data_IF_764709223561
#
_entry.id   IF_764709223561
#
_cell.length_a   1.000
_cell.length_b   1.000
_cell.length_c   1.000
_cell.angle_alpha   90.00
_cell.angle_beta   90.00
_cell.angle_gamma   90.00
#
_symmetry.space_group_name_H-M   'P 1'
#
loop_
_entity.id
_entity.type
_entity.pdbx_description
1 polymer ?
#
# COMPACT_ATOMS: atom_id res chain seq x y z
N UNK A 1 -23.94 -16.39 11.98
CA UNK A 1 -23.62 -16.60 10.61
C UNK A 1 -23.90 -17.94 9.53
N UNK A 2 -24.04 -17.77 8.64
CA UNK A 2 -24.21 -19.09 7.53
C UNK A 2 -23.30 -19.40 6.72
N UNK A 3 -23.21 -20.93 7.06
CA UNK A 3 -21.90 -21.52 6.58
C UNK A 3 -22.19 -21.83 5.25
N UNK A 4 -21.40 -21.84 4.15
CA UNK A 4 -21.78 -21.73 2.92
C UNK A 4 -21.12 -23.19 2.12
N UNK A 5 -21.46 -23.74 1.86
CA UNK A 5 -20.66 -25.53 0.82
C UNK A 5 -20.22 -24.72 -0.61
N UNK A 6 -19.08 -24.94 -0.57
CA UNK A 6 -18.43 -24.33 -1.53
C UNK A 6 -18.97 -24.99 -2.98
N UNK A 7 -19.12 -26.15 -3.01
CA UNK A 7 -19.02 -27.50 -3.85
C UNK A 7 -20.80 -28.02 -4.37
N UNK A 8 -21.45 -27.29 -3.52
CA UNK A 8 -23.05 -26.82 -3.52
C UNK A 8 -23.21 -26.11 -4.18
N UNK A 9 -22.26 -24.89 -4.51
CA UNK A 9 -23.29 -23.85 -5.41
C UNK A 9 -22.22 -23.99 -6.72
N UNK A 10 -23.39 -23.59 -7.33
CA UNK A 10 -22.60 -22.94 -8.94
C UNK A 10 -21.87 -21.78 -9.61
N UNK A 11 -20.92 -21.46 -10.49
CA UNK A 11 -20.49 -20.49 -11.15
C UNK A 11 -20.72 -18.62 -10.36
N UNK A 12 -22.23 -18.91 -10.49
CA UNK A 12 -22.34 -17.61 -9.71
C UNK A 12 -22.56 -17.09 -8.60
N UNK A 13 -23.23 -18.31 -8.27
CA UNK A 13 -23.36 -17.82 -6.43
C UNK A 13 -21.67 -18.14 -5.80
N UNK A 14 -20.30 -18.74 -6.63
CA UNK A 14 -19.53 -18.48 -6.49
C UNK A 14 -18.74 -17.31 -6.55
N UNK A 15 -18.84 -16.72 -7.71
CA UNK A 15 -18.98 -15.41 -7.50
C UNK A 15 -19.43 -14.11 -6.64
N UNK A 16 -20.45 -14.35 -6.61
CA UNK A 16 -21.08 -13.49 -5.59
C UNK A 16 -20.51 -14.05 -4.16
N UNK A 17 -20.17 -15.18 -3.73
CA UNK A 17 -19.28 -15.33 -2.37
C UNK A 17 -18.13 -14.38 -2.47
N UNK A 18 -17.28 -14.18 -3.13
CA UNK A 18 -15.90 -13.40 -3.36
C UNK A 18 -16.43 -12.02 -3.56
N UNK A 19 -17.26 -11.56 -4.12
CA UNK A 19 -17.99 -10.18 -4.12
C UNK A 19 -17.20 -9.61 -3.24
N UNK A 20 -16.73 -8.38 -2.89
CA UNK A 20 -16.55 -7.48 -2.15
C UNK A 20 -17.68 -6.10 -1.53
N UNK A 21 -17.80 -5.82 -0.53
CA UNK A 21 -18.94 -5.33 -0.28
C UNK A 21 -19.33 -3.78 -1.33
N UNK A 22 -17.85 -3.11 -1.07
CA UNK A 22 -17.87 -1.93 -1.45
C UNK A 22 -17.34 -2.22 -3.23
N UNK A 23 -17.82 -2.84 -3.86
CA UNK A 23 -17.09 -2.77 -5.33
C UNK A 23 -18.07 -2.32 -6.21
N UNK A 24 -19.51 -1.98 -5.37
CA UNK A 24 -20.53 -1.18 -6.10
C UNK A 24 -19.59 0.09 -6.94
N UNK A 25 -19.87 0.32 -8.43
CA UNK A 25 -19.67 1.46 -9.24
C UNK A 25 -20.26 2.99 -8.96
N UNK A 26 -19.69 3.77 -7.38
CA UNK A 26 -20.32 4.76 -6.65
C UNK A 26 -19.97 5.83 -7.77
N UNK A 27 -20.84 6.45 -8.82
CA UNK A 27 -20.16 7.17 -9.89
C UNK A 27 -20.64 8.25 -8.64
N UNK A 28 -21.58 8.76 -7.81
CA UNK A 28 -22.29 9.75 -6.41
C UNK A 28 -20.66 9.75 -6.16
N UNK A 29 -19.79 9.09 -5.48
CA UNK A 29 -18.60 9.07 -4.62
C UNK A 29 -17.98 9.71 -5.42
N UNK A 30 -17.25 9.13 -6.97
CA UNK A 30 -16.66 9.88 -7.86
C UNK A 30 -16.92 11.32 -8.36
N UNK A 31 -18.22 11.53 -8.39
CA UNK A 31 -18.50 13.23 -8.50
C UNK A 31 -18.62 13.97 -7.68
N UNK A 32 -18.68 13.26 -6.42
CA UNK A 32 -18.23 14.38 -5.23
C UNK A 32 -17.00 14.59 -4.69
N UNK A 33 -15.92 13.50 -5.04
CA UNK A 33 -14.64 13.55 -4.84
C UNK A 33 -14.03 14.63 -5.86
N UNK A 34 -14.31 14.45 -7.19
CA UNK A 34 -13.83 15.64 -8.22
C UNK A 34 -14.05 16.88 -7.60
N UNK A 35 -15.23 17.13 -7.65
CA UNK A 35 -15.76 18.31 -6.66
C UNK A 35 -14.89 18.72 -5.55
N UNK A 36 -14.78 18.00 -4.64
CA UNK A 36 -13.76 18.53 -3.56
C UNK A 36 -12.25 18.58 -3.95
N UNK A 37 -11.79 17.98 -5.10
CA UNK A 37 -10.60 17.99 -5.64
C UNK A 37 -10.42 19.62 -6.89
N UNK A 38 -11.42 19.41 -7.05
CA UNK A 38 -11.62 20.85 -8.05
C UNK A 38 -11.88 21.93 -7.19
N UNK A 39 -12.25 22.16 -6.14
CA UNK A 39 -12.88 23.15 -4.97
C UNK A 39 -11.41 23.72 -4.75
N UNK A 40 -10.57 22.30 -3.79
CA UNK A 40 -9.29 22.26 -3.20
C UNK A 40 -8.42 23.19 -4.25
N UNK A 41 -8.30 22.73 -5.49
CA UNK A 41 -7.26 23.75 -6.58
C UNK A 41 -7.72 25.21 -6.95
N UNK A 42 -8.89 25.62 -6.67
CA UNK A 42 -9.35 27.35 -7.62
C UNK A 42 -10.00 27.83 -6.16
N UNK A 43 -9.92 27.14 -5.03
CA UNK A 43 -9.92 28.00 -3.70
C UNK A 43 -9.03 28.50 -3.21
N UNK A 44 -8.07 27.24 -3.03
CA UNK A 44 -6.56 27.20 -2.21
C UNK A 44 -7.03 26.57 -1.24
N UNK A 45 -6.28 27.77 0.00
CA UNK A 45 -6.41 27.76 1.26
C UNK A 45 -7.11 28.39 1.62
N UNK A 46 -8.24 28.57 1.03
CA UNK A 46 -9.74 28.73 2.04
C UNK A 46 -10.83 27.32 1.70
N UNK A 47 -10.59 26.34 0.59
CA UNK A 47 -11.16 25.60 0.40
C UNK A 47 -10.77 24.49 1.53
N UNK A 48 -9.08 24.58 2.22
CA UNK A 48 -8.77 23.67 2.61
C UNK A 48 -9.22 24.28 4.45
N UNK A 49 -9.36 25.35 4.62
CA UNK A 49 -9.71 25.87 6.14
C UNK A 49 -11.48 25.27 6.34
N UNK A 50 -12.30 25.86 5.33
CA UNK A 50 -13.37 25.03 5.19
C UNK A 50 -13.70 24.24 5.51
N UNK A 51 -13.24 22.90 4.51
CA UNK A 51 -13.29 21.12 4.73
C UNK A 51 -12.56 21.10 5.75
N UNK A 52 -11.69 21.37 6.21
CA UNK A 52 -11.22 20.89 7.51
C UNK A 52 -11.95 20.86 9.25
N UNK A 53 -12.73 22.12 8.30
CA UNK A 53 -14.12 22.54 9.88
C UNK A 53 -15.12 22.25 9.70
N UNK A 54 -15.50 21.74 8.36
CA UNK A 54 -16.54 20.92 7.79
C UNK A 54 -16.67 19.15 8.28
N UNK A 55 -15.37 18.69 7.85
CA UNK A 55 -15.08 17.40 8.22
C UNK A 55 -14.39 16.46 9.36
N UNK A 56 -13.61 17.46 9.49
CA UNK A 56 -12.58 17.40 10.59
C UNK A 56 -13.28 17.93 12.44
N UNK A 57 -14.21 19.03 12.09
CA UNK A 57 -14.85 19.89 13.46
C UNK A 57 -13.85 20.71 13.92
N UNK A 58 -12.81 21.44 13.31
CA UNK A 58 -12.53 22.46 13.60
C UNK A 58 -11.66 23.50 12.46
N UNK A 59 -11.14 24.49 12.98
CA UNK A 59 -10.91 25.44 12.12
C UNK A 59 -9.04 25.84 12.72
N UNK A 60 -8.68 25.42 11.83
CA UNK A 60 -7.01 25.83 11.99
C UNK A 60 -6.71 27.20 11.06
N UNK A 61 -5.75 28.15 11.52
CA UNK A 61 -5.23 29.19 11.00
C UNK A 61 -4.19 28.71 9.77
N UNK A 62 -3.30 27.61 10.75
CA UNK A 62 -2.02 27.17 9.61
C UNK A 62 -2.24 25.95 9.73
N UNK A 63 -1.85 25.13 8.99
CA UNK A 63 -1.87 23.53 8.70
C UNK A 63 -0.69 22.81 9.14
N UNK A 64 0.35 23.36 9.25
CA UNK A 64 1.76 23.01 9.74
C UNK A 64 2.27 22.78 11.22
N UNK A 65 2.29 21.53 11.53
CA UNK A 65 2.56 21.17 12.98
C UNK A 65 3.76 22.03 13.20
N UNK A 66 3.64 22.53 14.21
CA UNK A 66 5.36 23.38 14.87
C UNK A 66 6.39 22.14 15.68
N UNK A 67 7.26 22.82 16.20
CA UNK A 67 8.05 22.24 16.65
C UNK A 67 7.88 22.08 17.99
N UNK A 68 7.40 22.94 18.72
CA UNK A 68 6.86 22.80 19.69
C UNK A 68 5.36 21.80 20.20
N UNK A 69 5.06 21.98 19.24
CA UNK A 69 3.59 20.82 18.65
C UNK A 69 4.30 19.56 19.07
N UNK A 70 5.24 19.15 19.03
CA UNK A 70 6.30 17.76 18.17
C UNK A 70 7.05 17.77 20.20
N UNK A 71 8.06 19.20 20.42
CA UNK A 71 8.02 18.41 21.68
C UNK A 71 7.17 18.37 23.18
N UNK A 72 6.34 18.78 22.55
CA UNK A 72 4.70 18.55 23.69
C UNK A 72 3.83 16.87 23.48
N UNK A 73 4.04 16.32 22.05
CA UNK A 73 4.02 15.22 22.12
C UNK A 73 5.10 14.36 22.86
N UNK A 74 6.27 14.13 22.48
CA UNK A 74 7.18 13.19 23.10
C UNK A 74 7.19 13.50 24.95
N UNK A 75 6.53 14.72 25.25
CA UNK A 75 6.24 14.44 26.60
C UNK A 75 4.79 13.56 26.79
N UNK A 76 3.63 14.03 26.07
CA UNK A 76 2.80 13.77 26.33
C UNK A 76 2.64 11.46 26.10
N UNK A 77 3.12 11.67 25.12
CA UNK A 77 3.35 9.88 24.92
C UNK A 77 3.56 9.01 26.02
N UNK A 78 2.81 8.08 26.48
CA UNK A 78 3.51 7.29 27.56
C UNK A 78 4.88 6.54 26.96
N UNK A 79 6.35 6.38 28.29
CA UNK A 79 7.36 5.74 28.16
C UNK A 79 7.20 4.69 27.47
N UNK A 80 5.84 3.68 27.83
CA UNK A 80 6.00 2.40 27.21
C UNK A 80 5.46 2.08 25.83
N UNK A 81 4.85 3.33 25.41
CA UNK A 81 4.01 3.18 24.06
C UNK A 81 5.32 4.00 23.15
N UNK A 82 6.26 4.77 23.34
CA UNK A 82 7.35 5.31 22.93
C UNK A 82 8.61 3.99 22.43
N UNK A 83 8.10 3.04 23.82
CA UNK A 83 9.16 1.89 23.81
C UNK A 83 8.49 1.17 22.59
N UNK A 84 7.32 0.64 22.69
CA UNK A 84 6.80 -0.15 21.72
C UNK A 84 7.28 0.56 20.06
N UNK A 85 6.76 1.56 19.73
CA UNK A 85 6.96 2.92 18.48
C UNK A 85 8.52 2.27 18.16
N UNK A 86 9.34 3.03 19.15
CA UNK A 86 10.99 2.68 18.76
C UNK A 86 11.36 1.32 18.79
N UNK A 87 10.38 -0.06 19.07
CA UNK A 87 10.95 -1.48 18.89
C UNK A 87 10.38 -1.80 17.30
N UNK A 88 9.06 -1.49 17.11
CA UNK A 88 8.64 -1.31 16.17
C UNK A 88 9.18 -0.97 14.72
N UNK A 89 9.53 0.53 14.87
CA UNK A 89 10.24 0.90 13.62
C UNK A 89 11.67 -0.15 13.72
N UNK A 90 12.20 -0.33 14.24
CA UNK A 90 13.66 -1.06 14.75
C UNK A 90 13.54 -2.46 13.41
N UNK A 91 12.29 -3.44 13.75
CA UNK A 91 12.18 -4.08 12.98
C UNK A 91 11.80 -3.70 11.86
N UNK A 92 11.06 -3.32 11.63
CA UNK A 92 10.44 -2.39 10.21
C UNK A 92 11.67 -2.24 9.65
N UNK A 93 12.72 -1.26 9.81
CA UNK A 93 14.10 -0.91 9.20
C UNK A 93 15.07 -2.22 8.72
N UNK A 94 15.04 -3.47 9.93
CA UNK A 94 15.62 -4.65 9.71
C UNK A 94 14.92 -5.11 8.20
N UNK A 95 13.73 -5.18 8.11
CA UNK A 95 13.22 -6.22 7.40
C UNK A 95 13.10 -5.30 5.77
N UNK A 96 13.08 -4.18 6.18
CA UNK A 96 12.82 -3.33 4.90
C UNK A 96 14.08 -3.14 4.03
N UNK A 97 15.46 -3.01 5.15
CA UNK A 97 16.63 -2.94 4.79
C UNK A 97 17.47 -4.25 3.91
N UNK A 98 16.90 -5.22 4.37
CA UNK A 98 16.98 -6.57 3.77
C UNK A 98 16.31 -6.38 2.51
N UNK A 99 15.51 -6.27 2.01
CA UNK A 99 14.70 -6.34 1.02
C UNK A 99 15.05 -5.48 0.08
N UNK A 100 16.23 -4.34 0.05
CA UNK A 100 16.74 -3.48 -0.65
C UNK A 100 16.99 -3.78 -1.88
N UNK A 101 16.38 -3.17 -2.93
CA UNK A 101 16.75 -3.35 -4.47
C UNK A 101 18.16 -2.72 -4.65
N UNK A 102 19.01 -3.73 -5.08
CA UNK A 102 20.86 -3.36 -5.67
C UNK A 102 21.02 -3.01 -6.55
N UNK A 103 21.51 -1.78 -7.20
CA UNK A 103 22.17 -1.61 -8.45
C UNK A 103 22.96 -2.39 -9.37
N UNK A 104 22.95 -2.45 -10.50
CA UNK A 104 23.64 -3.13 -10.88
C UNK A 104 24.10 -3.09 -12.49
N UNK A 105 25.56 -3.56 -13.15
CA UNK A 105 26.19 -2.94 -14.12
C UNK A 105 26.03 -4.34 -15.13
N UNK A 106 25.94 -4.61 -16.03
CA UNK A 106 26.05 -5.77 -17.12
C UNK A 106 26.74 -5.50 -18.41
N UNK A 107 27.88 -6.10 -18.90
CA UNK A 107 28.35 -6.03 -19.87
C UNK A 107 27.60 -6.85 -20.73
N UNK A 108 26.15 -6.67 -21.54
CA UNK A 108 25.84 -7.29 -22.91
C UNK A 108 26.30 -7.43 -24.22
N UNK A 109 26.81 -6.96 -24.36
CA UNK A 109 27.99 -7.33 -25.23
C UNK A 109 29.50 -6.60 -25.04
N UNK A 110 30.30 -7.08 -26.06
CA UNK A 110 32.01 -6.50 -25.89
C UNK A 110 32.30 -4.59 -25.97
N UNK A 111 32.36 -4.30 -25.19
CA UNK A 111 31.95 -2.87 -25.24
C UNK A 111 30.49 -2.38 -24.94
N UNK A 112 30.15 -2.82 -24.88
CA UNK A 112 28.43 -2.38 -24.34
C UNK A 112 27.50 -2.52 -23.07
N UNK A 113 28.26 -1.55 -22.14
CA UNK A 113 27.73 -1.36 -20.72
C UNK A 113 26.50 -1.07 -20.55
N UNK A 114 25.37 -1.68 -20.15
CA UNK A 114 24.19 -1.54 -19.43
C UNK A 114 23.94 -1.57 -17.76
N UNK A 115 23.36 -0.43 -17.13
CA UNK A 115 23.76 -0.39 -15.99
C UNK A 115 22.38 0.08 -15.36
N UNK A 116 21.71 -0.41 -14.10
CA UNK A 116 20.90 0.16 -13.69
C UNK A 116 20.66 0.84 -12.28
N UNK A 117 20.56 2.16 -12.06
CA UNK A 117 20.87 2.99 -11.07
C UNK A 117 19.78 3.20 -9.97
N UNK A 118 20.04 3.23 -8.88
CA UNK A 118 18.40 3.68 -8.21
C UNK A 118 18.81 5.28 -8.07
N UNK A 119 17.30 5.66 -8.23
CA UNK A 119 17.45 7.24 -7.40
C UNK A 119 15.98 7.39 -6.66
N UNK A 120 16.07 8.25 -5.24
CA UNK A 120 14.81 8.16 -4.87
C UNK A 120 13.89 9.12 -5.38
N UNK A 121 12.77 8.44 -5.08
CA UNK A 121 11.56 9.79 -5.66
C UNK A 121 12.06 11.40 -4.58
N UNK A 122 11.85 12.70 -5.42
CA UNK A 122 12.61 13.77 -4.68
C UNK A 122 11.55 14.40 -3.68
N UNK A 123 10.29 14.29 -3.83
CA UNK A 123 8.84 14.49 -2.51
C UNK A 123 7.90 13.70 -2.78
N UNK A 124 7.56 12.94 -1.53
CA UNK A 124 6.55 11.89 -1.10
C UNK A 124 5.53 12.59 0.02
N UNK A 125 4.53 12.37 -0.38
CA UNK A 125 3.21 12.70 0.41
C UNK A 125 2.92 11.51 1.23
N UNK A 126 2.93 11.19 2.76
CA UNK A 126 2.35 10.26 2.73
C UNK A 126 1.10 10.46 3.82
N UNK A 127 -0.03 9.64 3.94
CA UNK A 127 -1.14 9.90 4.78
C UNK A 127 -1.32 9.10 5.54
N UNK A 128 -1.88 9.55 6.44
CA UNK A 128 -1.79 8.50 7.72
C UNK A 128 -3.52 8.88 8.17
N UNK A 129 -4.12 7.95 8.18
CA UNK A 129 -5.10 8.40 8.59
C UNK A 129 -5.01 8.11 10.63
N UNK A 130 -6.51 9.40 10.69
CA UNK A 130 -6.70 9.55 12.29
C UNK A 130 -8.38 9.90 13.02
N UNK A 131 -8.62 9.64 11.90
CA UNK A 131 -10.78 10.30 12.48
C UNK A 131 -11.00 8.90 13.46
N UNK A 132 -11.08 7.89 13.01
CA UNK A 132 -12.03 7.08 13.95
C UNK A 132 -11.29 6.73 15.14
N UNK A 133 -9.50 6.66 14.74
CA UNK A 133 -8.36 5.93 15.63
C UNK A 133 -7.23 6.26 15.03
N UNK A 134 -6.37 6.88 15.99
CA UNK A 134 -5.07 7.61 14.98
C UNK A 134 -4.08 6.18 14.88
N UNK A 135 -3.54 6.33 13.67
CA UNK A 135 -2.67 4.91 13.10
C UNK A 135 -1.27 5.71 12.80
N UNK A 136 -0.72 5.76 14.38
CA UNK A 136 1.23 5.65 14.00
C UNK A 136 1.62 4.72 13.94
N UNK A 137 1.27 3.39 13.86
CA UNK A 137 1.85 2.90 12.77
C UNK A 137 1.91 2.67 11.26
N UNK A 138 0.91 3.22 10.64
CA UNK A 138 1.16 3.91 9.84
C UNK A 138 2.14 4.86 9.44
N UNK A 139 2.43 5.64 10.14
CA UNK A 139 3.62 6.58 9.99
C UNK A 139 4.59 6.16 10.00
N UNK A 140 5.00 4.93 10.38
CA UNK A 140 6.43 4.32 10.78
C UNK A 140 6.37 3.44 9.57
N UNK A 141 5.42 2.97 8.52
CA UNK A 141 5.11 1.47 7.80
C UNK A 141 5.38 2.28 6.51
N UNK A 142 5.31 3.57 6.60
CA UNK A 142 5.60 4.67 5.17
C UNK A 142 6.77 5.42 5.36
N UNK A 143 7.56 5.59 6.66
CA UNK A 143 8.02 6.80 7.03
C UNK A 143 9.27 5.68 6.83
N UNK A 144 10.00 5.06 7.11
CA UNK A 144 10.83 4.02 7.47
C UNK A 144 11.34 3.72 6.22
N UNK A 145 10.83 3.16 5.09
CA UNK A 145 10.76 2.87 3.95
C UNK A 145 11.25 4.12 2.98
N UNK A 146 10.27 4.82 3.11
CA UNK A 146 10.63 6.70 2.76
C UNK A 146 12.08 6.74 3.03
N UNK A 147 12.40 6.78 4.33
CA UNK A 147 13.62 7.26 4.90
C UNK A 147 14.76 6.21 4.27
N UNK A 148 14.52 5.30 4.83
CA UNK A 148 15.73 3.79 3.47
C UNK A 148 15.74 3.92 1.60
N UNK A 149 15.08 4.52 1.70
CA UNK A 149 15.23 5.26 0.27
C UNK A 149 15.92 5.76 -0.15
N UNK A 150 15.95 7.37 0.91
CA UNK A 150 16.86 8.12 0.85
C UNK A 150 16.25 9.40 -0.07
N UNK A 151 14.63 9.59 0.51
CA UNK A 151 13.50 10.49 -0.03
C UNK A 151 14.08 11.84 0.41
N UNK A 152 14.68 13.04 -0.54
CA UNK A 152 15.05 14.06 0.00
C UNK A 152 13.95 14.76 1.09
N UNK A 153 12.28 15.18 0.90
CA UNK A 153 11.44 15.53 1.29
C UNK A 153 10.60 14.76 1.72
N UNK A 154 9.96 14.39 2.58
CA UNK A 154 9.09 13.66 2.91
C UNK A 154 8.24 14.24 3.88
N UNK A 155 6.92 14.97 3.00
CA UNK A 155 5.20 15.26 3.87
C UNK A 155 4.64 14.41 4.22
N UNK A 156 4.13 14.73 5.84
CA UNK A 156 3.28 13.50 6.00
C UNK A 156 1.55 14.94 6.66
N UNK A 157 0.18 13.86 6.21
CA UNK A 157 -1.29 14.67 6.04
C UNK A 157 -1.74 13.67 7.13
N UNK A 158 -2.18 14.45 8.24
CA UNK A 158 -2.94 13.31 9.07
C UNK A 158 -4.13 14.33 9.49
N UNK A 159 -5.33 13.46 9.64
CA UNK A 159 -6.22 14.74 10.47
C UNK A 159 -5.96 15.06 11.25
N UNK A 160 -7.00 16.81 11.79
CA UNK A 160 -6.45 17.13 13.24
C UNK A 160 -7.57 16.32 13.99
N UNK A 161 -7.35 16.56 15.44
CA UNK A 161 -7.87 16.14 16.46
C UNK A 161 -9.35 17.61 16.08
N UNK A 162 -10.30 17.13 17.06
CA UNK A 162 -11.17 18.27 17.25
C UNK A 162 -10.78 19.56 17.74
N UNK A 163 -10.09 19.43 19.09
CA UNK A 163 -9.13 20.70 19.63
C UNK A 163 -8.16 21.59 18.49
N UNK A 164 -8.08 20.71 17.25
CA UNK A 164 -7.11 21.09 16.53
C UNK A 164 -5.81 20.97 16.06
N UNK A 165 -5.48 19.89 17.27
CA UNK A 165 -3.90 19.65 17.51
C UNK A 165 -3.67 18.49 16.63
N UNK A 166 -2.38 18.11 15.95
CA UNK A 166 -2.17 16.54 15.49
C UNK A 166 -2.32 15.34 17.09
N UNK A 167 -2.75 14.02 16.99
CA UNK A 167 -2.33 13.01 17.97
C UNK A 167 -0.90 12.87 17.97
N UNK A 168 -0.70 12.80 19.41
CA UNK A 168 1.06 12.72 19.70
C UNK A 168 1.82 11.76 19.44
N UNK A 169 0.63 10.25 19.91
CA UNK A 169 1.42 8.91 18.66
C UNK A 169 1.59 9.55 17.43
N UNK A 170 0.96 9.71 16.34
CA UNK A 170 1.48 10.02 15.07
C UNK A 170 2.36 10.62 15.23
N UNK A 171 2.85 11.64 15.75
CA UNK A 171 3.83 13.08 15.85
C UNK A 171 5.09 12.29 16.10
N UNK A 172 5.13 11.20 17.53
CA UNK A 172 6.06 10.79 17.93
C UNK A 172 6.87 9.78 16.59
N UNK A 173 5.76 8.88 16.19
CA UNK A 173 6.03 8.11 15.35
C UNK A 173 6.81 8.45 14.00
N UNK A 174 5.86 9.81 13.48
CA UNK A 174 6.26 10.57 12.28
C UNK A 174 8.21 10.78 12.54
N UNK A 175 8.35 11.75 13.99
CA UNK A 175 9.85 11.89 14.23
C UNK A 175 11.06 11.16 14.44
N UNK A 176 10.53 9.92 14.97
CA UNK A 176 11.42 8.41 14.86
C UNK A 176 11.67 8.21 13.79
N UNK A 177 11.09 8.51 12.44
CA UNK A 177 11.34 8.28 11.04
C UNK A 177 12.36 9.75 10.43
N UNK A 178 11.86 10.94 11.04
CA UNK A 178 13.35 11.56 10.54
C UNK A 178 12.11 12.73 9.57
N UNK A 179 10.67 12.70 10.38
CA UNK A 179 9.34 13.84 9.37
C UNK A 179 8.73 14.56 10.20
N UNK A 180 10.07 15.75 10.32
CA UNK A 180 9.00 17.05 10.63
C UNK A 180 8.16 18.17 9.72
N UNK A 181 7.42 17.50 8.59
CA UNK A 181 7.18 18.44 7.65
C UNK A 181 5.81 17.28 7.53
N UNK A 182 4.60 17.98 8.69
CA UNK A 182 3.79 17.30 9.34
C UNK A 182 2.58 18.39 8.87
N UNK A 183 1.75 18.20 8.06
CA UNK A 183 0.43 18.95 8.05
C UNK A 183 -1.50 18.40 8.87
N UNK A 184 -1.09 19.31 9.39
CA UNK A 184 -3.38 18.61 9.79
C UNK A 184 -4.09 19.05 8.79
N UNK A 185 -4.51 18.18 8.12
CA UNK A 185 -5.15 17.91 6.94
C UNK A 185 -5.50 16.17 6.86
N UNK A 186 -6.75 16.38 6.52
CA UNK A 186 -7.60 14.79 6.58
C UNK A 186 -8.47 14.57 4.83
N UNK A 187 -8.53 13.29 4.72
CA UNK A 187 -9.85 13.04 3.87
C UNK A 187 -8.91 13.70 2.33
N UNK A 188 -10.00 13.75 1.55
CA UNK A 188 -9.57 14.24 -0.21
C UNK A 188 -9.25 15.28 0.04
N UNK A 189 -8.99 16.61 1.16
CA UNK A 189 -8.65 17.66 0.89
C UNK A 189 -6.77 17.53 1.24
N UNK A 190 -6.58 16.76 2.28
CA UNK A 190 -4.87 16.32 2.27
C UNK A 190 -4.75 15.48 0.73
N UNK A 191 -4.94 14.74 0.47
CA UNK A 191 -4.61 14.00 -1.11
C UNK A 191 -4.62 15.15 -2.15
N UNK A 192 -5.67 16.24 -2.28
CA UNK A 192 -5.44 17.26 -2.99
C UNK A 192 -4.40 18.51 -3.01
N UNK A 193 -4.34 18.45 -1.53
CA UNK A 193 -2.90 19.66 -1.39
C UNK A 193 -1.74 18.76 -1.74
N UNK A 194 -1.21 17.51 -1.15
CA UNK A 194 0.26 17.20 -1.44
C UNK A 194 0.16 17.09 -3.33
N UNK A 195 -0.62 16.96 -3.56
CA UNK A 195 -0.89 16.17 -5.30
C UNK A 195 -0.65 17.77 -5.97
N UNK A 196 -1.25 18.91 -5.54
CA UNK A 196 -0.81 20.17 -6.22
C UNK A 196 -0.25 21.22 -5.90
N UNK A 197 0.05 21.05 -3.92
CA UNK A 197 1.61 21.80 -3.33
C UNK A 197 0.44 23.11 -3.08
N UNK A 198 -0.65 22.88 -2.07
CA UNK A 198 -1.79 24.07 -2.10
C UNK A 198 -1.59 24.22 -0.30
N UNK A 199 -2.01 25.37 0.49
CA UNK A 199 -1.95 25.51 1.42
C UNK A 199 -0.59 25.53 2.48
N UNK A 200 0.01 25.88 1.64
CA UNK A 200 1.71 25.60 2.35
C UNK A 200 2.50 24.12 2.65
N UNK A 201 1.41 22.60 2.23
CA UNK A 201 2.00 21.70 1.63
C UNK A 201 2.70 21.66 0.12
N UNK A 202 4.30 21.09 0.60
CA UNK A 202 4.75 20.90 -0.99
C UNK A 202 4.61 19.91 -1.61
N UNK A 203 4.32 20.44 -3.27
CA UNK A 203 4.00 19.77 -3.92
C UNK A 203 4.72 18.19 -4.02
N UNK A 204 3.79 17.23 -3.78
CA UNK A 204 4.31 15.43 -4.08
C UNK A 204 4.71 15.15 -5.31
N UNK A 205 5.79 14.28 -5.56
CA UNK A 205 5.53 13.73 -6.65
C UNK A 205 5.06 12.42 -7.24
N UNK A 206 5.02 11.66 -5.79
CA UNK A 206 3.93 10.24 -5.35
C UNK A 206 3.31 10.15 -3.90
N UNK A 207 2.22 9.77 -3.94
CA UNK A 207 1.81 9.47 -2.85
C UNK A 207 1.04 8.69 -2.12
N UNK A 208 1.27 8.04 -1.03
CA UNK A 208 1.42 6.70 0.53
C UNK A 208 0.65 7.28 1.14
N UNK A 209 0.30 6.04 1.06
CA UNK A 209 -0.79 5.72 2.52
C UNK A 209 -2.25 5.11 2.39
N UNK A 210 -2.98 4.03 3.58
CA UNK A 210 -4.31 3.76 3.19
C UNK A 210 -5.34 4.89 3.33
N UNK A 211 -6.33 4.45 3.75
CA UNK A 211 -7.43 5.55 3.81
C UNK A 211 -9.07 5.17 2.70
N UNK A 212 -9.95 5.45 3.46
CA UNK A 212 -11.69 5.04 3.44
C UNK A 212 -11.68 5.33 1.47
N UNK A 213 -13.13 4.80 1.27
CA UNK A 213 -13.07 5.11 -0.06
C UNK A 213 -13.19 6.45 -1.10
N UNK A 214 -13.34 7.82 0.03
CA UNK A 214 -12.52 8.96 -0.50
C UNK A 214 -11.50 9.07 -0.35
N UNK A 215 -10.50 8.73 -0.12
CA UNK A 215 -9.38 8.91 -0.16
C UNK A 215 -8.67 8.11 -1.34
N UNK A 216 -9.05 6.69 -1.26
CA UNK A 216 -8.89 6.16 -2.45
C UNK A 216 -9.29 6.59 -3.79
N UNK A 217 -10.43 6.64 -3.56
CA UNK A 217 -11.24 7.55 -5.08
C UNK A 217 -9.97 9.10 -5.65
N UNK A 218 -10.12 9.70 -4.27
CA UNK A 218 -9.09 11.06 -4.72
C UNK A 218 -8.00 10.42 -4.93
N UNK A 219 -7.18 9.28 -4.64
CA UNK A 219 -5.58 9.19 -4.78
C UNK A 219 -5.66 8.85 -6.26
N UNK A 220 -6.70 8.01 -6.62
CA UNK A 220 -7.20 7.57 -8.27
C UNK A 220 -7.16 8.82 -9.09
N UNK A 221 -7.91 9.62 -8.72
CA UNK A 221 -8.18 11.34 -9.23
C UNK A 221 -7.36 11.98 -9.77
N UNK A 222 -6.36 12.14 -9.13
CA UNK A 222 -5.13 13.12 -8.98
C UNK A 222 -4.10 12.33 -9.50
N UNK A 223 -4.22 10.47 -9.36
CA UNK A 223 -3.06 10.02 -10.31
C UNK A 223 -3.14 9.94 -11.34
N UNK A 224 -4.49 9.86 -12.18
CA UNK A 224 -4.86 10.42 -13.87
C UNK A 224 -4.75 11.74 -13.74
N UNK A 225 -4.75 12.56 -13.01
CA UNK A 225 -4.19 14.04 -13.89
C UNK A 225 -2.77 14.51 -13.93
N UNK A 226 -2.52 15.06 -15.18
CA UNK A 226 -1.04 14.95 -15.47
C UNK A 226 -0.26 16.09 -14.78
N UNK A 227 -0.81 16.82 -14.06
CA UNK A 227 -0.75 17.79 -13.45
C UNK A 227 -0.69 17.03 -11.39
N UNK A 228 -1.49 16.16 -11.45
CA UNK A 228 -1.57 15.61 -10.04
C UNK A 228 0.07 14.92 -9.39
N UNK A 229 0.07 14.00 -9.09
CA UNK A 229 0.79 13.16 -8.47
C UNK A 229 0.62 11.29 -8.71
N UNK A 230 1.58 10.89 -8.52
CA UNK A 230 1.65 9.32 -9.15
C UNK A 230 1.11 8.55 -7.54
N UNK A 231 0.31 7.43 -7.24
CA UNK A 231 0.19 6.61 -6.77
C UNK A 231 1.00 5.33 -5.76
N UNK A 232 0.75 5.02 -4.11
CA UNK A 232 1.73 3.55 -4.35
C UNK A 232 0.72 2.63 -4.95
N UNK A 233 -0.72 2.25 -4.41
CA UNK A 233 -0.75 1.06 -5.23
C UNK A 233 -2.92 1.55 -4.90
N UNK A 234 -3.88 1.07 -5.78
CA UNK A 234 -5.28 0.79 -5.41
C UNK A 234 -5.52 0.22 -3.86
N UNK A 235 -5.07 1.02 -2.97
CA UNK A 235 -5.99 0.22 -1.63
C UNK A 235 -7.68 0.96 -1.72
N UNK A 236 -8.27 0.03 -0.62
CA UNK A 236 -9.58 0.02 -0.32
C UNK A 236 -9.87 -0.72 1.03
N UNK A 237 -11.33 -0.87 1.39
CA UNK A 237 -10.95 -1.30 2.48
C UNK A 237 -10.28 -2.57 2.92
N UNK A 238 -10.06 -2.53 4.36
CA UNK A 238 -9.31 -3.95 4.79
C UNK A 238 -9.90 -5.42 4.24
N UNK A 239 -9.09 -6.65 4.04
CA UNK A 239 -9.68 -7.65 4.16
C UNK A 239 -8.59 -8.62 4.61
N UNK A 240 -9.53 -9.27 5.22
CA UNK A 240 -8.72 -11.23 5.41
C UNK A 240 -9.13 -12.28 5.38
N UNK A 241 -8.56 -13.03 4.97
CA UNK A 241 -8.63 -14.08 4.12
C UNK A 241 -7.86 -15.32 5.31
N UNK A 242 -8.79 -16.62 5.84
CA UNK A 242 -8.01 -17.40 6.57
C UNK A 242 -8.62 -18.67 6.05
N UNK A 243 -7.31 -19.64 5.78
CA UNK A 243 -8.05 -20.76 5.43
C UNK A 243 -7.05 -21.85 6.34
N UNK A 244 -8.06 -22.81 7.46
CA UNK A 244 -8.26 -23.37 8.32
C UNK A 244 -8.41 -24.87 8.27
N UNK A 245 -7.59 -25.64 9.17
CA UNK A 245 -7.49 -27.10 9.11
C UNK A 245 -8.69 -27.53 9.96
N UNK A 246 -9.01 -28.51 10.67
CA UNK A 246 -9.57 -29.02 11.63
C UNK A 246 -8.86 -28.53 12.92
N UNK A 247 -7.17 -28.83 13.01
CA UNK A 247 -6.25 -28.82 14.00
C UNK A 247 -6.21 -27.20 14.30
N UNK A 248 -6.79 -26.45 13.97
CA UNK A 248 -6.89 -24.91 14.22
C UNK A 248 -7.63 -24.76 15.38
N UNK A 249 -7.00 -23.52 16.10
CA UNK A 249 -7.73 -23.02 17.20
C UNK A 249 -9.11 -21.76 16.95
N UNK A 250 -10.56 -21.98 17.12
CA UNK A 250 -11.44 -21.62 17.00
C UNK A 250 -11.45 -20.06 17.14
N UNK A 251 -10.91 -19.82 18.64
CA UNK A 251 -11.04 -18.60 19.31
C UNK A 251 -9.68 -17.66 18.95
N UNK A 252 -8.62 -18.29 17.91
CA UNK A 252 -7.71 -17.41 17.76
C UNK A 252 -8.36 -17.05 16.28
N UNK A 253 -8.68 -18.12 15.37
CA UNK A 253 -9.23 -17.44 14.03
C UNK A 253 -10.49 -16.53 14.64
N UNK A 254 -11.31 -16.67 15.63
CA UNK A 254 -12.33 -15.64 15.67
C UNK A 254 -11.60 -14.30 15.87
N UNK A 255 -10.56 -14.46 17.13
CA UNK A 255 -9.78 -12.86 16.86
C UNK A 255 -9.07 -12.49 15.60
N UNK A 256 -8.71 -13.12 14.80
CA UNK A 256 -8.49 -12.87 13.39
C UNK A 256 -9.10 -11.75 12.47
N UNK A 257 -10.94 -12.85 12.37
CA UNK A 257 -11.41 -12.25 11.87
C UNK A 257 -12.22 -10.89 12.59
N UNK A 258 -12.42 -10.70 13.42
CA UNK A 258 -12.38 -9.39 14.65
C UNK A 258 -11.56 -8.44 14.06
N UNK A 259 -9.99 -8.71 14.44
CA UNK A 259 -9.07 -7.85 14.04
C UNK A 259 -9.48 -6.56 12.90
N UNK A 260 -9.53 -7.85 11.86
CA UNK A 260 -10.30 -7.15 10.37
C UNK A 260 -11.67 -6.46 10.56
N UNK A 261 -12.39 -6.57 11.05
CA UNK A 261 -14.28 -6.65 10.98
C UNK A 261 -14.05 -4.67 11.78
N UNK A 262 -12.99 -4.74 12.72
CA UNK A 262 -13.48 -3.63 13.38
C UNK A 262 -12.51 -2.20 13.01
N UNK A 263 -11.92 -2.66 11.56
CA UNK A 263 -11.15 -1.34 11.15
C UNK A 263 -12.45 -0.55 10.22
N UNK A 264 -13.60 -1.20 9.90
CA UNK A 264 -14.34 -0.32 8.87
C UNK A 264 -15.74 -1.05 8.76
N UNK A 265 -16.90 -0.48 8.43
CA UNK A 265 -18.08 -1.32 7.92
C UNK A 265 -18.04 -1.89 6.81
N UNK A 266 -16.92 -1.58 6.14
CA UNK A 266 -16.72 -2.33 4.49
C UNK A 266 -15.36 -3.29 4.64
N UNK A 267 -15.41 -3.78 6.02
CA UNK A 267 -13.98 -4.36 5.45
C UNK A 267 -14.70 -5.95 5.24
N UNK A 268 -14.11 -6.97 5.15
CA UNK A 268 -14.56 -8.38 4.38
C UNK A 268 -13.45 -9.41 5.01
N UNK A 269 -14.55 -10.70 5.62
CA UNK A 269 -13.64 -11.32 6.81
C UNK A 269 -14.05 -12.80 5.61
N UNK A 270 -13.29 -12.76 5.67
CA UNK A 270 -13.40 -14.70 5.15
C UNK A 270 -12.78 -15.41 5.53
N UNK A 271 -13.16 -17.14 6.09
CA UNK A 271 -12.48 -18.14 6.66
C UNK A 271 -13.56 -19.24 5.23
N UNK A 272 -12.43 -20.24 4.97
CA UNK A 272 -12.07 -21.33 4.38
C UNK A 272 -12.04 -22.29 5.35
N UNK A 273 -12.64 -23.65 5.61
CA UNK A 273 -11.98 -24.74 6.29
C UNK A 273 -12.80 -26.08 5.43
N UNK A 274 -12.19 -26.80 5.65
CA UNK A 274 -12.25 -28.65 5.29
C UNK A 274 -13.43 -29.28 6.18
N UNK A 275 -13.78 -28.33 7.88
CA UNK A 275 -13.60 -28.72 8.67
C UNK A 275 -15.22 -27.93 9.22
N UNK A 276 -16.46 -28.88 9.09
CA UNK A 276 -18.18 -28.19 9.22
C UNK A 276 -18.05 -27.76 11.09
N UNK A 277 -17.33 -28.32 11.51
CA UNK A 277 -17.42 -28.34 13.04
C UNK A 277 -16.62 -27.23 13.79
N UNK A 278 -15.02 -27.18 13.08
CA UNK A 278 -14.81 -26.07 13.23
C UNK A 278 -15.06 -24.58 12.70
N UNK A 279 -15.60 -24.58 11.66
CA UNK A 279 -17.01 -23.57 11.22
C UNK A 279 -18.06 -22.84 11.88
N UNK A 280 -18.44 -23.70 12.49
CA UNK A 280 -19.33 -23.50 14.07
C UNK A 280 -18.59 -23.50 14.91
N UNK A 281 -17.55 -23.85 15.17
CA UNK A 281 -16.93 -23.54 16.88
C UNK A 281 -16.57 -21.73 16.44
N UNK A 282 -15.77 -21.34 15.33
CA UNK A 282 -15.39 -20.26 14.64
C UNK A 282 -16.87 -18.90 14.87
N UNK A 283 -18.13 -19.62 14.03
CA UNK A 283 -19.26 -18.58 14.82
C UNK A 283 -19.58 -18.80 16.01
N UNK A 284 -18.92 -19.33 16.64
CA UNK A 284 -19.82 -19.15 18.09
C UNK A 284 -18.96 -18.45 18.51
N UNK A 285 -17.82 -18.77 18.56
CA UNK A 285 -16.33 -17.69 19.24
C UNK A 285 -16.55 -16.47 18.47
N UNK A 286 -16.90 -16.00 17.10
CA UNK A 286 -17.31 -14.49 16.73
C UNK A 286 -18.19 -14.15 17.56
N UNK A 287 -19.62 -14.42 17.89
CA UNK A 287 -20.41 -14.01 18.57
C UNK A 287 -20.09 -13.36 20.18
N UNK A 288 -19.30 -14.51 20.53
CA UNK A 288 -19.22 -14.56 21.94
C UNK A 288 -18.05 -13.03 22.01
N UNK A 289 -17.03 -13.56 20.97
CA UNK A 289 -15.81 -12.00 21.24
C UNK A 289 -16.70 -10.87 20.82
N UNK A 290 -17.08 -10.49 19.96
CA UNK A 290 -17.86 -9.19 19.26
C UNK A 290 -18.18 -8.30 20.07
N UNK A 291 -19.03 -9.25 21.21
CA UNK A 291 -19.91 -8.84 22.44
C UNK A 291 -19.24 -7.82 23.27
N UNK A 292 -17.85 -8.37 23.15
CA UNK A 292 -16.76 -7.82 24.40
C UNK A 292 -16.04 -6.62 23.69
N UNK A 293 -16.20 -6.21 22.42
CA UNK A 293 -15.59 -5.45 21.85
C UNK A 293 -16.20 -3.36 22.01
N UNK A 294 -15.41 -2.75 22.08
CA UNK A 294 -15.54 -1.41 22.07
C UNK A 294 -15.99 -0.92 21.40
N UNK A 295 -15.64 -1.14 19.64
CA UNK A 295 -16.35 -0.47 18.45
C UNK A 295 -16.80 -1.69 18.04
N UNK A 296 -17.75 -2.41 18.83
CA UNK A 296 -19.09 -3.22 18.01
C UNK A 296 -19.93 -3.02 17.02
N UNK A 297 -20.62 -1.38 16.83
CA UNK A 297 -21.84 -0.94 15.72
C UNK A 297 -20.45 -1.20 14.56
N UNK A 298 -19.11 -1.21 14.67
CA UNK A 298 -18.54 -1.11 13.42
C UNK A 298 -18.86 -2.50 12.53
N UNK A 299 -18.24 -3.35 13.96
CA UNK A 299 -17.58 -5.10 13.56
C UNK A 299 -19.05 -5.68 13.66
N UNK A 300 -20.34 -5.64 13.74
CA UNK A 300 -21.55 -5.77 13.09
C UNK A 300 -21.75 -6.00 12.03
N UNK A 301 -21.50 -4.57 11.40
CA UNK A 301 -21.82 -3.83 10.18
C UNK A 301 -20.98 -4.64 9.03
N UNK A 302 -19.54 -4.86 9.65
CA UNK A 302 -18.37 -5.90 8.63
C UNK A 302 -18.58 -7.53 8.53
N UNK A 303 -19.39 -7.86 9.91
CA UNK A 303 -19.82 -9.18 9.91
C UNK A 303 -20.56 -9.18 9.58
N UNK A 304 -22.15 -8.34 8.54
CA UNK A 304 -22.78 -8.32 7.75
C UNK A 304 -22.64 -9.28 6.47
N UNK A 305 -21.14 -8.90 5.76
CA UNK A 305 -20.60 -9.45 4.94
C UNK A 305 -19.76 -10.50 5.20
N UNK A 306 -19.35 -10.98 6.18
CA UNK A 306 -18.28 -11.95 6.61
C UNK A 306 -18.77 -13.54 5.96
N UNK A 307 -17.78 -14.48 5.54
CA UNK A 307 -18.28 -15.60 4.53
C UNK A 307 -17.09 -16.64 5.46
N UNK A 308 -18.00 -17.69 6.04
CA UNK A 308 -17.68 -19.16 6.38
C UNK A 308 -18.31 -19.82 5.58
N UNK A 309 -16.93 -20.50 4.84
CA UNK A 309 -17.17 -21.16 3.68
C UNK A 309 -16.29 -22.75 3.82
N UNK A 310 -17.45 -23.76 3.55
CA UNK A 310 -16.72 -25.31 3.79
C UNK A 310 -16.06 -25.51 2.29
N UNK A 311 -14.95 -26.30 2.28
CA UNK A 311 -14.70 -26.65 1.29
C UNK A 311 -13.69 -28.18 1.51
N UNK A 312 -13.72 -28.62 -0.01
CA UNK A 312 -13.42 -30.16 -0.27
C UNK A 312 -12.11 -30.54 0.35
N UNK A 313 -11.10 -29.51 0.18
CA UNK A 313 -9.70 -29.72 1.48
C UNK A 313 -8.95 -28.46 0.90
N UNK A 314 -7.52 -28.13 1.51
CA UNK A 314 -7.00 -27.16 1.66
C UNK A 314 -6.21 -26.73 0.13
N UNK A 315 -6.06 -27.41 -0.35
CA UNK A 315 -5.41 -26.93 -2.23
C UNK A 315 -6.88 -26.35 -2.56
N UNK A 316 -7.78 -26.66 -2.85
CA UNK A 316 -9.36 -25.77 -3.19
C UNK A 316 -9.37 -24.68 -2.16
N UNK A 317 -8.99 -24.28 -1.05
CA UNK A 317 -9.05 -23.26 0.01
C UNK A 317 -8.12 -22.41 -0.92
N UNK A 318 -7.00 -22.75 -1.01
CA UNK A 318 -5.38 -21.88 -1.74
C UNK A 318 -6.26 -21.23 -3.23
N UNK A 319 -6.52 -22.04 -4.03
CA UNK A 319 -7.10 -21.97 -5.64
C UNK A 319 -8.48 -20.85 -5.03
N UNK A 320 -9.19 -20.92 -3.74
CA UNK A 320 -9.96 -19.86 -4.02
C UNK A 320 -9.49 -18.35 -3.64
N UNK A 321 -8.18 -18.72 -2.25
CA UNK A 321 -7.85 -17.73 -2.49
C UNK A 321 -7.07 -17.30 -3.04
N UNK A 322 -6.08 -17.24 -4.10
CA UNK A 322 -5.94 -17.47 -5.37
C UNK A 322 -6.66 -16.49 -6.37
N UNK A 323 -8.00 -17.17 -6.56
CA UNK A 323 -9.10 -16.18 -6.75
C UNK A 323 -9.74 -15.23 -6.24
N UNK A 324 -9.56 -15.00 -5.39
CA UNK A 324 -9.95 -13.99 -3.96
C UNK A 324 -8.95 -12.82 -4.54
N UNK A 325 -7.48 -13.06 -4.16
CA UNK A 325 -6.50 -12.12 -3.83
C UNK A 325 -6.66 -11.37 -2.92
N UNK A 326 -6.58 -11.93 -1.51
CA UNK A 326 -6.77 -11.30 -0.34
C UNK A 326 -5.63 -10.44 -0.09
N UNK A 327 -5.66 -9.24 0.32
CA UNK A 327 -4.96 -8.30 1.54
C UNK A 327 -3.90 -9.37 2.14
N UNK A 328 -4.67 -9.83 3.14
CA UNK A 328 -4.55 -10.44 4.56
C UNK A 328 -4.55 -11.71 4.47
N UNK A 329 -3.62 -12.82 3.98
CA UNK A 329 -4.06 -14.25 4.25
C UNK A 329 -3.57 -14.94 5.38
N UNK A 330 -4.14 -15.28 6.12
CA UNK A 330 -3.59 -16.51 7.08
C UNK A 330 -3.81 -17.71 6.72
N UNK A 331 -2.83 -18.78 7.12
CA UNK A 331 -2.74 -20.25 6.91
C UNK A 331 -2.61 -20.67 8.02
N UNK A 332 -3.55 -20.98 9.03
CA UNK A 332 -4.09 -21.67 10.35
C UNK A 332 -4.13 -23.13 9.85
N UNK A 333 -3.42 -23.98 9.58
CA UNK A 333 -2.65 -25.39 9.03
C UNK A 333 -2.13 -25.85 9.59
N UNK A 334 -1.75 -27.26 9.96
CA UNK A 334 -1.07 -27.97 10.53
C UNK A 334 0.15 -27.69 9.79
N UNK A 335 0.39 -27.75 8.55
CA UNK A 335 2.02 -27.72 8.03
C UNK A 335 1.70 -26.12 6.95
N UNK A 336 1.93 -24.95 7.77
CA UNK A 336 1.53 -24.02 6.77
C UNK A 336 2.22 -23.50 5.68
N UNK A 337 4.00 -24.32 5.85
CA UNK A 337 4.75 -23.36 4.89
C UNK A 337 5.05 -24.69 3.62
N UNK A 338 4.07 -26.19 3.67
CA UNK A 338 4.28 -27.07 2.55
C UNK A 338 3.46 -26.18 1.51
N UNK A 339 2.45 -25.30 1.97
CA UNK A 339 1.01 -24.68 0.90
C UNK A 339 1.93 -23.22 0.10
N UNK A 340 2.69 -22.65 1.07
CA UNK A 340 3.15 -21.40 0.31
C UNK A 340 3.66 -21.23 -0.86
N UNK A 341 4.37 -22.27 -1.61
CA UNK A 341 4.16 -22.23 -3.24
C UNK A 341 3.60 -22.82 -3.98
N UNK A 342 2.26 -22.61 -3.28
CA UNK A 342 0.61 -22.49 -3.96
C UNK A 342 0.36 -21.27 -3.99
N UNK A 343 0.75 -20.39 -3.14
CA UNK A 343 0.11 -19.24 -2.84
C UNK A 343 0.36 -18.18 -4.04
N UNK A 344 -0.34 -17.77 -4.69
CA UNK A 344 -0.24 -16.78 -5.77
C UNK A 344 -0.50 -15.45 -5.76
N UNK A 345 -1.47 -15.28 -5.02
CA UNK A 345 -2.14 -14.16 -4.69
C UNK A 345 -2.43 -13.89 -3.81
N UNK A 346 -1.24 -12.80 -2.79
CA UNK A 346 -1.45 -12.30 -1.75
C UNK A 346 -0.96 -11.03 -1.14
N UNK A 347 -1.57 -10.37 0.11
CA UNK A 347 -0.73 -8.48 0.22
C UNK A 347 -0.09 -9.31 1.16
N UNK A 348 0.06 -10.09 2.14
CA UNK A 348 0.60 -10.80 2.92
C UNK A 348 0.44 -11.83 3.57
N UNK A 349 1.15 -12.89 4.04
CA UNK A 349 0.73 -14.46 4.55
C UNK A 349 1.43 -14.35 5.74
N UNK A 350 0.46 -15.05 6.83
CA UNK A 350 0.36 -15.11 8.01
C UNK A 350 0.84 -16.73 8.15
N UNK A 351 1.49 -17.55 8.93
CA UNK A 351 1.92 -19.24 9.21
C UNK A 351 1.51 -19.53 10.31
N UNK A 352 0.52 -20.02 10.62
CA UNK A 352 0.35 -21.37 11.97
C UNK A 352 -0.34 -20.37 12.66
N UNK A 353 -0.82 -21.04 13.76
CA UNK A 353 -1.49 -20.42 14.85
C UNK A 353 -0.91 -19.05 15.73
N UNK A 354 0.12 -19.05 15.50
CA UNK A 354 0.89 -18.07 16.16
C UNK A 354 1.12 -16.44 15.42
N UNK A 355 0.59 -16.39 14.21
CA UNK A 355 1.23 -15.46 13.40
C UNK A 355 -0.60 -14.56 13.23
N UNK A 356 -1.06 -14.11 13.86
CA UNK A 356 -2.51 -13.30 13.79
C UNK A 356 -1.49 -11.97 13.04
N UNK A 357 -2.48 -11.68 12.07
CA UNK A 357 -2.89 -10.43 10.92
C UNK A 357 -1.74 -8.97 12.06
N UNK A 358 -2.30 -8.83 13.25
CA UNK A 358 -1.82 -7.98 13.87
C UNK A 358 -0.36 -8.19 14.21
N UNK A 359 0.66 -8.80 14.23
CA UNK A 359 1.76 -8.72 14.42
C UNK A 359 2.44 -7.56 12.95
N UNK A 360 2.21 -8.42 12.23
CA UNK A 360 2.22 -7.85 10.52
C UNK A 360 1.92 -6.11 10.40
N UNK A 361 0.84 -5.99 11.25
CA UNK A 361 0.36 -4.37 11.31
C UNK A 361 0.95 -3.70 11.87
N UNK A 362 1.65 -4.04 13.39
CA UNK A 362 2.19 -3.06 14.31
C UNK A 362 3.78 -3.77 14.15
N UNK A 363 3.98 -4.69 14.31
CA UNK A 363 5.62 -5.17 14.45
C UNK A 363 6.36 -6.06 14.29
N UNK A 364 5.95 -6.89 13.60
CA UNK A 364 6.49 -7.73 12.91
C UNK A 364 8.09 -7.61 12.07
N UNK A 365 7.83 -6.56 10.96
CA UNK A 365 8.73 -6.09 10.35
C UNK A 365 8.20 -5.73 9.34
N UNK A 366 7.32 -6.63 8.47
CA UNK A 366 6.48 -6.55 7.28
C UNK A 366 5.77 -5.29 7.03
N UNK A 367 5.31 -4.99 6.12
CA UNK A 367 4.22 -3.38 5.97
C UNK A 367 2.74 -3.67 5.69
N UNK A 368 1.74 -2.96 6.79
CA UNK A 368 0.71 -3.11 6.56
C UNK A 368 -0.10 -2.88 5.20
N UNK A 369 0.90 -1.76 4.61
CA UNK A 369 0.40 -0.69 3.40
C UNK A 369 0.03 -1.61 2.04
N UNK A 370 -1.22 -2.72 1.90
CA UNK A 370 -1.03 -3.66 1.53
C UNK A 370 -1.86 -3.51 0.30
N UNK A 371 -2.45 -4.36 -1.18
CA UNK A 371 -3.02 -4.09 -2.24
C UNK A 371 -4.59 -4.30 -1.41
N UNK A 372 -5.54 -4.08 -1.87
CA UNK A 372 -6.51 -4.61 -1.58
C UNK A 372 -7.59 -4.53 -2.73
N UNK A 373 -8.78 -5.43 -2.61
CA UNK A 373 -9.30 -5.05 -3.98
C UNK A 373 -9.47 -6.12 -5.07
N UNK A 374 -8.51 -6.81 -4.43
CA UNK A 374 -8.00 -8.10 -5.49
C UNK A 374 -6.61 -7.49 -6.32
N UNK A 375 -6.65 -6.45 -6.04
CA UNK A 375 -5.20 -5.80 -6.70
C UNK A 375 -3.59 -6.60 -5.97
N UNK A 376 -3.75 -7.44 -5.33
CA UNK A 376 -2.59 -8.60 -4.70
C UNK A 376 -2.26 -9.37 -6.09
N UNK A 377 -2.90 -10.04 -6.85
CA UNK A 377 -3.05 -10.21 -8.13
C UNK A 377 -1.82 -9.82 -9.27
N UNK A 378 -1.35 -8.20 -8.74
CA UNK A 378 -1.03 -7.56 -9.75
C UNK A 378 0.43 -6.33 -9.11
N UNK A 379 -0.45 -6.08 -7.52
CA UNK A 379 0.64 -5.39 -6.93
C UNK A 379 1.29 -6.15 -5.39
N UNK A 380 2.31 -5.35 -5.12
CA UNK A 380 2.87 -5.77 -3.65
C UNK A 380 2.73 -4.33 -2.64
N UNK A 381 2.87 -5.15 -1.71
CA UNK A 381 2.94 -3.96 -0.56
C UNK A 381 3.76 -2.85 -0.69
N UNK A 382 3.98 -1.77 -0.10
CA UNK A 382 4.88 -0.64 0.40
C UNK A 382 6.13 -1.34 0.73
N UNK A 383 6.90 -1.15 0.06
CA UNK A 383 8.45 -1.36 0.21
C UNK A 383 9.58 -0.32 0.18
N UNK A 384 10.88 -0.04 0.31
CA UNK A 384 12.28 0.40 -0.46
C UNK A 384 12.01 1.00 -1.77
N UNK A 385 11.77 0.20 -2.43
CA UNK A 385 11.44 -0.07 -3.96
C UNK A 385 10.25 0.68 -4.09
N UNK A 386 9.03 1.09 -3.53
CA UNK A 386 8.10 2.01 -3.78
C UNK A 386 8.40 3.32 -4.27
N UNK A 387 9.98 3.49 -3.32
CA UNK A 387 9.93 5.47 -2.71
C UNK A 387 11.03 5.76 -3.72
N UNK A 388 11.97 4.52 -4.46
CA UNK A 388 12.48 4.49 -5.46
C UNK A 388 12.16 4.74 -7.09
N UNK A 389 12.84 5.04 -8.01
CA UNK A 389 13.06 4.92 -9.13
C UNK A 389 14.37 4.34 -9.81
N UNK A 390 13.93 3.20 -11.06
CA UNK A 390 15.25 2.73 -11.54
C UNK A 390 15.65 3.56 -12.98
N UNK A 391 16.95 4.13 -13.26
CA UNK A 391 17.42 4.58 -14.57
C UNK A 391 17.63 3.45 -15.15
N UNK A 392 17.89 3.33 -16.14
CA UNK A 392 18.80 2.50 -17.44
C UNK A 392 20.32 3.48 -17.80
N UNK A 393 21.09 3.02 -17.97
CA UNK A 393 22.11 3.80 -17.99
C UNK A 393 22.76 2.87 -19.40
N UNK A 394 23.14 3.79 -20.64
CA UNK A 394 23.64 2.86 -21.58
C UNK A 394 25.12 3.67 -22.18
N UNK A 395 25.94 2.71 -22.01
CA UNK A 395 27.70 3.23 -22.28
C UNK A 395 28.26 2.56 -23.04
N UNK A 396 28.38 3.01 -24.58
CA UNK A 396 28.68 1.77 -25.58
C UNK A 396 29.66 2.57 -26.25
N UNK A 397 31.52 2.19 -26.39
CA UNK A 397 32.06 1.95 -27.33
C UNK A 397 32.12 2.02 -28.93
N UNK A 398 32.89 2.92 -29.50
CA UNK A 398 33.18 2.11 -30.67
C UNK A 398 33.39 1.18 -31.45
N UNK A 399 33.75 0.42 -30.53
CA UNK A 399 33.63 -1.44 -30.83
C UNK A 399 32.40 -1.78 -30.78
N UNK A 400 32.12 -1.87 -29.56
CA UNK A 400 30.33 -2.40 -29.07
C UNK A 400 29.68 -1.90 -29.88
N UNK A 401 29.10 -0.20 -30.45
CA UNK A 401 28.80 0.08 -31.43
C UNK A 401 29.16 -0.68 -32.77
N UNK A 402 30.26 -1.00 -33.44
CA UNK A 402 30.30 -1.91 -34.13
C UNK A 402 30.10 -3.43 -34.49
N UNK A 403 30.01 -3.95 -33.12
CA UNK A 403 29.01 -4.89 -33.09
C UNK A 403 27.66 -5.82 -33.07
N UNK A 404 27.20 -4.55 -32.20
CA UNK A 404 25.46 -4.22 -32.53
C UNK A 404 24.73 -3.42 -33.41
N UNK A 405 25.26 -2.27 -33.64
CA UNK A 405 24.82 -1.13 -34.63
C UNK A 405 24.14 -1.82 -35.77
N UNK A 406 24.87 -2.93 -36.40
CA UNK A 406 23.66 -3.09 -37.75
C UNK A 406 22.70 -4.17 -37.28
N UNK A 407 22.79 -4.56 -35.69
CA UNK A 407 21.44 -5.32 -35.69
C UNK A 407 20.11 -4.10 -35.67
N UNK A 408 20.70 -3.12 -34.98
CA UNK A 408 19.53 -2.15 -34.59
C UNK A 408 19.39 -1.65 -35.82
N UNK A 409 20.08 -1.05 -36.99
CA UNK A 409 19.76 -1.00 -38.15
C UNK A 409 18.89 -1.63 -38.54
N UNK A 410 18.99 -3.05 -38.88
CA UNK A 410 18.07 -3.73 -39.49
C UNK A 410 16.77 -3.94 -38.82
N UNK A 411 16.89 -3.66 -37.66
CA UNK A 411 15.23 -3.89 -36.94
C UNK A 411 14.71 -2.23 -36.93
N UNK A 412 15.24 -1.36 -37.27
CA UNK A 412 14.69 0.32 -36.95
C UNK A 412 14.30 0.29 -38.36
N UNK A 413 14.62 -0.42 -39.62
CA UNK A 413 14.46 -0.37 -41.08
C UNK A 413 13.34 -1.54 -41.38
N UNK A 414 13.45 -2.09 -40.31
CA UNK A 414 12.07 -3.53 -40.77
C UNK A 414 10.96 -2.74 -39.79
N UNK A 415 10.78 -1.89 -39.10
CA UNK A 415 10.11 -1.11 -37.85
C UNK A 415 9.48 0.42 -39.04
N UNK A 416 10.57 0.47 -40.08
CA UNK A 416 10.24 1.50 -40.93
C UNK A 416 10.57 2.72 -40.20
N UNK A 417 11.48 2.80 -39.75
CA UNK A 417 11.93 4.16 -38.54
C UNK A 417 13.09 4.45 -39.10
N UNK A 418 13.78 5.15 -40.22
CA UNK A 418 14.80 5.16 -41.00
C UNK A 418 15.54 6.16 -40.30
N UNK A 419 15.02 7.31 -39.43
CA UNK A 419 15.63 7.84 -38.37
C UNK A 419 16.61 7.73 -37.35
N UNK A 420 16.12 6.56 -37.19
CA UNK A 420 16.90 5.05 -35.79
C UNK A 420 17.81 5.08 -36.46
N UNK A 421 17.54 4.36 -37.79
CA UNK A 421 18.90 3.39 -38.46
C UNK A 421 19.71 4.35 -38.97
N UNK A 422 19.56 5.69 -39.38
CA UNK A 422 20.61 6.62 -39.50
C UNK A 422 21.14 7.10 -38.33
N UNK A 423 20.50 7.27 -37.37
CA UNK A 423 21.26 7.34 -36.29
C UNK A 423 22.22 6.83 -35.79
N UNK A 424 21.97 5.51 -36.40
CA UNK A 424 23.44 4.49 -35.89
C UNK A 424 24.14 4.36 -36.99
N UNK A 425 23.84 4.69 -38.38
CA UNK A 425 24.59 4.11 -39.67
C UNK A 425 25.55 5.17 -39.58
N UNK A 426 25.03 6.68 -39.05
CA UNK A 426 26.29 7.60 -39.09
C UNK A 426 27.21 7.35 -38.28
N UNK A 427 27.33 6.82 -37.12
CA UNK A 427 27.97 6.40 -35.97
C UNK A 427 28.78 5.61 -36.87
N UNK A 428 28.56 4.34 -37.26
CA UNK A 428 28.97 3.46 -38.26
C UNK A 428 30.06 3.80 -39.26
N UNK A 429 29.59 4.72 -40.13
CA UNK A 429 30.26 5.19 -41.02
C UNK A 429 31.64 6.14 -40.19
N UNK A 430 31.53 7.27 -39.49
CA UNK A 430 31.96 7.59 -38.92
C UNK A 430 33.51 6.58 -37.98
N UNK A 431 33.03 6.21 -37.47
CA UNK A 431 33.88 4.75 -36.99
C UNK A 431 34.83 4.23 -38.19
N UNK A 432 34.55 3.64 -39.51
CA UNK A 432 34.71 3.50 -40.28
C UNK A 432 35.91 4.17 -41.18
N UNK A 433 35.51 5.56 -41.46
CA UNK A 433 36.51 6.29 -41.88
C UNK A 433 37.50 6.61 -40.95
N UNK A 434 37.70 7.07 -39.58
CA UNK A 434 38.74 6.94 -38.51
C UNK A 434 39.78 6.07 -38.55
N UNK A 435 38.86 4.27 -39.12
CA UNK A 435 39.80 3.42 -38.53
C UNK A 435 40.58 3.53 -40.82
N UNK A 436 40.05 3.89 -41.27
CA UNK A 436 40.87 4.55 -43.20
C UNK A 436 41.42 5.21 -42.73
N UNK A 437 41.52 6.28 -42.24
CA UNK A 437 42.65 7.22 -41.93
C UNK A 437 43.85 7.51 -40.94
N UNK A 438 43.89 6.30 -40.67
CA UNK A 438 45.05 6.21 -39.84
C UNK A 438 46.11 4.90 -41.13
N UNK A 439 46.16 5.01 -41.77
CA UNK A 439 46.99 4.01 -42.48
C UNK A 439 47.72 5.52 -43.93
#
# INVERSE_FOLDING_TARGET
MLIQDWNATDTAQRTALLQRPAQADDAALRASVAALIRRVREEGTRALAELTARFDGCTLAEFRVTSEAFAQAQAEVPASLRGAIDAARDRIERFHAAGMTRPYTLETAPGVRCERILRPIQRVGLYVPAGSAPLPSTALMLGVPARLAGCPQIVLCTPPRADGSADPAVLVAAQVCGIDSVFLLGGVQAIAAMAYGIGGVPKCDKLFGPGNSFVTEAKQQVANDPAGAAIDMPAGPSEVLVIADAGADAQFIAADLLSQAEHGPDSQVILLSNSLNLLGEVAAQIAQQAALLPRRGIVDRALAHARLIHVADIAQAIDISNAYAPEHLILSVREPRRWLDEVTCAGSVFLGDYAPEALGDYCSGTNHVLPTYGAARAWSGVSVASFQKSITVQDVTPQGLATIGPDAVTLARAEQLEAHAQAVSRRLESIQARAGGAT
#
